data_IF_068498420734
#
_entry.id   IF_068498420734
#
_cell.length_a   1.000
_cell.length_b   1.000
_cell.length_c   1.000
_cell.angle_alpha   90.00
_cell.angle_beta   90.00
_cell.angle_gamma   90.00
#
_symmetry.space_group_name_H-M   'P 1'
#
loop_
_entity.id
_entity.type
_entity.pdbx_description
1 polymer ?
#
# COMPACT_ATOMS: atom_id res chain seq x y z
N UNK A 1 48.85 4.11 3.33
CA UNK A 1 48.36 4.43 2.63
C UNK A 1 46.72 4.70 2.64
N UNK A 2 46.18 5.76 2.81
CA UNK A 2 44.85 6.14 3.38
C UNK A 2 44.67 7.13 3.27
N UNK A 3 44.81 7.82 2.21
CA UNK A 3 44.55 9.48 2.36
C UNK A 3 43.84 9.60 0.62
N UNK A 4 43.52 9.23 0.09
CA UNK A 4 43.05 8.82 -1.44
C UNK A 4 41.51 9.17 -1.48
N UNK A 5 40.81 8.23 -0.89
CA UNK A 5 39.24 8.30 -1.14
C UNK A 5 38.64 9.09 -0.20
N UNK A 6 39.38 9.23 1.01
CA UNK A 6 38.91 10.56 1.74
C UNK A 6 38.74 12.13 1.04
N UNK A 7 40.08 12.27 0.03
CA UNK A 7 39.74 13.83 -0.92
C UNK A 7 38.66 13.90 -1.87
N UNK A 8 38.67 12.12 -2.65
CA UNK A 8 37.39 11.96 -3.83
C UNK A 8 36.16 12.40 -2.93
N UNK A 9 35.54 11.54 -1.76
CA UNK A 9 33.98 12.05 -1.50
C UNK A 9 33.68 13.50 -1.07
N UNK A 10 35.22 14.27 -0.24
CA UNK A 10 35.22 15.78 -0.07
C UNK A 10 34.99 16.51 -1.45
N UNK A 11 35.27 16.06 -2.75
CA UNK A 11 35.50 16.18 -4.19
C UNK A 11 34.25 16.46 -4.64
N UNK A 12 33.30 14.99 -4.84
CA UNK A 12 32.00 15.10 -4.49
C UNK A 12 31.12 15.44 -3.87
N UNK A 13 31.06 16.09 -2.63
CA UNK A 13 30.10 16.44 -1.88
C UNK A 13 30.46 18.17 -2.08
N UNK A 14 31.12 19.04 -2.47
CA UNK A 14 31.95 19.95 -3.28
C UNK A 14 30.76 19.92 -4.46
N UNK A 15 31.20 19.75 -5.51
CA UNK A 15 30.52 19.17 -7.03
C UNK A 15 28.91 19.09 -6.64
N UNK A 16 28.52 18.51 -5.41
CA UNK A 16 26.91 18.19 -5.04
C UNK A 16 26.74 20.00 -4.63
N UNK A 17 27.33 20.75 -4.10
CA UNK A 17 26.89 21.83 -2.75
C UNK A 17 26.75 22.96 -4.46
N UNK A 18 27.88 22.67 -5.10
CA UNK A 18 28.03 23.96 -6.45
C UNK A 18 27.28 23.62 -7.40
N UNK A 19 26.84 22.32 -7.76
CA UNK A 19 25.70 21.99 -8.96
C UNK A 19 24.39 22.56 -8.39
N UNK A 20 24.03 22.49 -6.97
CA UNK A 20 23.10 22.66 -5.99
C UNK A 20 22.53 24.13 -5.87
N UNK A 21 23.36 24.91 -6.23
CA UNK A 21 23.85 26.36 -5.74
C UNK A 21 23.89 27.27 -7.10
N UNK A 22 24.37 26.59 -8.11
CA UNK A 22 24.02 26.92 -9.53
C UNK A 22 22.53 26.62 -10.04
N UNK A 23 21.73 25.54 -9.77
CA UNK A 23 20.48 25.15 -9.93
C UNK A 23 19.65 26.31 -9.35
N UNK A 24 20.22 27.00 -8.06
CA UNK A 24 19.28 27.50 -7.49
C UNK A 24 19.64 29.57 -8.00
N UNK A 25 20.73 29.68 -8.38
CA UNK A 25 20.91 30.44 -9.43
C UNK A 25 20.80 30.87 -10.38
N UNK A 26 20.43 29.87 -11.21
CA UNK A 26 19.67 29.70 -12.98
C UNK A 26 18.54 29.90 -11.96
N UNK A 27 17.70 29.55 -11.41
CA UNK A 27 16.13 29.44 -10.58
C UNK A 27 15.99 31.26 -10.25
N UNK A 28 16.65 31.60 -9.98
CA UNK A 28 17.02 33.23 -9.35
C UNK A 28 16.99 33.80 -10.57
N UNK A 29 18.06 33.83 -11.38
CA UNK A 29 18.39 34.73 -12.67
C UNK A 29 16.93 34.29 -13.62
N UNK A 30 16.70 33.39 -13.82
CA UNK A 30 15.01 33.04 -14.54
C UNK A 30 14.16 33.53 -13.71
N UNK A 31 13.47 33.56 -12.41
CA UNK A 31 13.04 34.50 -11.81
C UNK A 31 13.13 36.07 -11.64
N UNK A 32 14.29 36.46 -12.36
CA UNK A 32 14.36 37.65 -11.93
C UNK A 32 14.38 38.23 -13.36
N UNK A 33 14.36 37.68 -15.09
CA UNK A 33 13.97 37.64 -16.03
C UNK A 33 12.43 38.17 -16.18
N UNK A 34 11.79 37.37 -15.70
CA UNK A 34 10.52 37.17 -15.66
C UNK A 34 9.91 38.71 -14.85
N UNK A 35 10.43 38.98 -13.30
CA UNK A 35 10.56 40.43 -13.17
C UNK A 35 10.78 41.73 -13.75
N UNK A 36 11.48 41.58 -14.56
CA UNK A 36 11.78 42.68 -15.47
C UNK A 36 11.12 43.14 -16.68
N UNK A 37 10.11 42.31 -16.76
CA UNK A 37 8.98 43.04 -17.69
C UNK A 37 7.69 43.36 -16.84
N UNK A 38 8.02 43.97 -15.90
CA UNK A 38 6.80 44.56 -14.87
C UNK A 38 7.54 45.82 -13.95
N UNK A 39 8.62 46.53 -14.61
CA UNK A 39 9.09 46.97 -13.16
C UNK A 39 8.74 48.71 -14.28
N UNK A 40 7.21 49.10 -13.74
CA UNK A 40 7.13 50.18 -13.99
C UNK A 40 5.94 50.84 -13.13
N UNK A 41 6.40 50.74 -11.34
CA UNK A 41 6.12 51.71 -10.50
C UNK A 41 6.93 51.23 -9.81
N UNK A 42 7.71 52.78 -8.89
CA UNK A 42 7.96 53.15 -7.55
C UNK A 42 8.53 52.15 -6.84
N UNK A 43 9.65 52.04 -6.36
CA UNK A 43 10.75 52.45 -4.96
C UNK A 43 9.79 52.56 -3.53
N UNK A 44 9.86 51.73 -2.70
CA UNK A 44 10.38 51.86 -1.38
C UNK A 44 10.69 50.19 -0.22
N UNK A 45 12.09 50.33 -0.02
CA UNK A 45 12.03 49.81 2.03
C UNK A 45 11.98 48.21 1.84
N UNK A 46 13.36 47.64 2.02
CA UNK A 46 13.86 47.04 3.13
C UNK A 46 13.37 45.85 3.71
N UNK A 47 13.93 44.81 3.85
CA UNK A 47 13.96 43.89 4.83
C UNK A 47 13.14 42.56 4.89
N UNK A 48 13.19 41.92 3.85
CA UNK A 48 12.39 40.89 4.19
C UNK A 48 13.95 39.63 3.73
N UNK A 49 14.40 38.55 5.45
CA UNK A 49 15.02 37.70 5.21
C UNK A 49 14.97 36.64 4.58
N UNK A 50 16.01 36.32 3.95
CA UNK A 50 15.60 34.69 2.97
C UNK A 50 14.41 34.11 4.54
N UNK A 51 13.29 33.91 4.33
CA UNK A 51 12.45 33.34 4.68
C UNK A 51 12.29 31.78 2.95
N UNK A 52 12.94 30.85 3.31
CA UNK A 52 12.80 29.94 3.15
C UNK A 52 11.31 29.54 2.87
N UNK A 53 10.91 29.64 1.44
CA UNK A 53 9.55 28.92 1.09
C UNK A 53 9.43 28.11 1.86
N UNK A 54 8.95 27.51 2.61
CA UNK A 54 8.54 25.93 2.76
C UNK A 54 7.60 25.81 1.75
N UNK A 55 7.46 25.24 1.03
CA UNK A 55 6.84 25.12 -0.19
C UNK A 55 5.79 23.54 0.61
N UNK A 56 5.06 23.72 1.24
CA UNK A 56 4.32 22.94 1.77
C UNK A 56 3.62 21.97 0.21
N UNK A 57 4.95 20.71 0.43
CA UNK A 57 4.56 20.43 -0.30
C UNK A 57 3.89 19.28 -0.29
N UNK A 58 2.34 18.89 -1.00
CA UNK A 58 1.25 18.10 -0.02
C UNK A 58 1.48 16.94 0.33
N UNK A 59 1.20 16.83 1.29
CA UNK A 59 1.72 15.94 2.27
C UNK A 59 0.56 14.99 1.91
N UNK A 60 -0.07 14.42 1.07
CA UNK A 60 -1.38 13.82 0.93
C UNK A 60 -0.46 12.11 0.55
N UNK A 61 0.74 11.77 0.05
CA UNK A 61 1.27 10.76 0.28
C UNK A 61 1.71 10.51 1.52
N UNK A 62 1.98 11.26 2.28
CA UNK A 62 2.38 10.26 3.86
C UNK A 62 1.40 9.87 4.71
N UNK A 63 0.15 10.28 4.08
CA UNK A 63 -0.77 9.24 5.11
C UNK A 63 -1.60 8.26 4.24
N UNK A 64 -1.65 7.34 5.21
CA UNK A 64 -2.16 5.75 5.09
C UNK A 64 -2.99 5.58 4.57
N UNK A 65 -3.13 4.82 3.49
CA UNK A 65 -4.79 4.62 2.65
C UNK A 65 -4.23 3.57 2.40
N UNK A 66 -5.00 2.04 2.28
CA UNK A 66 -4.79 1.12 2.10
C UNK A 66 -5.13 1.14 0.72
N UNK A 67 -6.14 1.77 0.05
CA UNK A 67 -6.63 1.77 -1.51
C UNK A 67 -5.48 2.71 -2.34
N UNK A 68 -3.95 3.27 -1.70
CA UNK A 68 -2.96 3.87 -2.54
C UNK A 68 -2.22 2.64 -2.16
N UNK A 69 -2.53 1.77 -1.17
CA UNK A 69 -1.49 0.55 -1.34
C UNK A 69 0.08 0.92 -0.75
N UNK A 70 -0.33 1.62 0.39
CA UNK A 70 0.79 1.76 1.05
C UNK A 70 0.65 1.35 2.49
N UNK A 71 -0.71 0.95 2.98
CA UNK A 71 -0.98 -0.20 3.96
C UNK A 71 -0.66 -1.64 3.74
N UNK A 72 -0.23 -2.55 5.12
CA UNK A 72 0.22 -4.26 4.62
C UNK A 72 -0.70 -4.29 5.82
N UNK A 73 -1.74 -5.35 6.13
CA UNK A 73 -2.30 -6.39 7.22
C UNK A 73 -1.27 -7.76 6.65
N UNK A 74 -0.79 -7.85 8.15
CA UNK A 74 0.26 -8.65 8.65
C UNK A 74 0.09 -9.41 10.11
N UNK A 75 0.12 -11.00 10.56
CA UNK A 75 0.65 -11.27 11.75
C UNK A 75 2.00 -12.14 11.78
N UNK A 76 2.55 -11.50 12.84
CA UNK A 76 4.26 -11.97 13.13
C UNK A 76 3.97 -13.17 13.49
N UNK A 77 2.77 -13.20 14.75
CA UNK A 77 3.00 -14.34 15.03
C UNK A 77 2.61 -16.39 14.04
N UNK A 78 1.96 -15.84 12.99
CA UNK A 78 1.65 -16.67 11.98
C UNK A 78 2.20 -16.54 10.93
N UNK A 79 3.34 -15.73 10.84
CA UNK A 79 4.37 -15.20 9.41
C UNK A 79 3.36 -15.31 8.02
N UNK A 80 2.33 -14.37 8.01
CA UNK A 80 1.75 -14.21 6.84
C UNK A 80 1.48 -12.44 6.75
N UNK A 81 0.90 -12.44 5.54
CA UNK A 81 0.97 -10.96 5.44
C UNK A 81 0.25 -10.94 4.10
N UNK A 82 -1.19 -9.70 3.95
CA UNK A 82 -1.24 -8.58 2.31
C UNK A 82 -1.41 -7.80 2.12
N UNK A 83 -1.92 -7.06 1.02
CA UNK A 83 -2.17 -5.91 0.70
C UNK A 83 -3.36 -5.90 0.20
N UNK A 84 -4.17 -5.04 0.20
CA UNK A 84 -6.06 -4.99 -0.33
C UNK A 84 -5.75 -5.10 -1.76
N UNK A 85 -4.63 -4.81 -2.54
CA UNK A 85 -4.59 -4.79 -3.86
C UNK A 85 -4.18 -6.07 -4.55
N UNK A 86 -3.87 -7.60 -2.79
CA UNK A 86 -3.81 -8.64 -3.96
C UNK A 86 -5.17 -9.21 -3.68
N UNK A 87 -6.31 -9.04 -3.08
CA UNK A 87 -7.49 -9.21 -2.82
C UNK A 87 -8.15 -8.84 -3.83
N UNK A 88 -8.02 -7.54 -4.11
CA UNK A 88 -8.86 -6.82 -5.63
C UNK A 88 -8.58 -7.36 -7.06
N UNK A 89 -7.17 -8.13 -7.07
CA UNK A 89 -6.61 -8.68 -8.23
C UNK A 89 -7.90 -9.94 -8.31
N UNK A 90 -7.97 -11.05 -7.41
CA UNK A 90 -8.39 -12.30 -6.98
C UNK A 90 -9.65 -11.76 -7.07
N UNK A 91 -10.77 -10.89 -6.62
CA UNK A 91 -11.89 -10.97 -7.46
C UNK A 91 -12.51 -10.53 -8.58
N UNK A 92 -11.62 -9.17 -8.56
CA UNK A 92 -11.84 -8.14 -9.97
C UNK A 92 -12.10 -9.72 -11.07
N UNK A 93 -10.96 -10.97 -11.19
CA UNK A 93 -11.22 -11.71 -12.01
C UNK A 93 -12.71 -12.87 -11.68
N UNK A 94 -13.01 -12.93 -10.46
CA UNK A 94 -14.07 -13.51 -10.21
C UNK A 94 -15.47 -13.06 -9.87
N UNK A 95 -15.35 -11.61 -9.94
CA UNK A 95 -16.69 -10.42 -10.13
C UNK A 95 -16.73 -9.87 -11.47
N UNK A 96 -16.07 -10.02 -12.10
CA UNK A 96 -15.94 -9.14 -13.62
C UNK A 96 -15.96 -7.74 -13.07
N UNK A 97 -15.10 -7.24 -12.32
CA UNK A 97 -15.50 -5.60 -11.69
C UNK A 97 -13.95 -5.18 -11.87
N UNK A 98 -13.53 -4.17 -12.72
CA UNK A 98 -12.38 -3.93 -12.81
C UNK A 98 -11.29 -3.35 -11.59
N UNK A 99 -10.27 -3.90 -11.75
CA UNK A 99 -9.36 -4.27 -10.05
C UNK A 99 -9.02 -2.24 -9.68
N UNK A 100 -9.02 -1.79 -10.49
CA UNK A 100 -8.93 -0.07 -10.07
C UNK A 100 -10.35 0.14 -9.06
N UNK A 101 -10.94 -0.20 -9.47
CA UNK A 101 -12.43 -0.01 -9.01
C UNK A 101 -12.35 -0.64 -7.72
N UNK A 102 -12.05 -2.15 -7.36
CA UNK A 102 -12.28 -2.95 -6.46
C UNK A 102 -11.44 -2.34 -5.54
N UNK A 103 -9.69 -2.00 -5.76
CA UNK A 103 -9.33 -1.82 -5.22
C UNK A 103 -9.70 -0.36 -4.03
N UNK A 104 -9.87 0.59 -4.75
CA UNK A 104 -10.68 1.81 -4.13
C UNK A 104 -11.98 1.17 -3.12
N UNK A 105 -12.98 0.80 -3.47
CA UNK A 105 -13.72 0.17 -2.46
C UNK A 105 -14.23 -1.24 -1.55
N UNK A 106 -12.82 -1.95 -1.48
CA UNK A 106 -12.81 -3.02 -1.02
C UNK A 106 -12.42 -2.66 0.50
N UNK A 107 -11.81 -1.10 0.88
CA UNK A 107 -11.41 -0.80 2.19
C UNK A 107 -12.41 0.93 2.27
N UNK A 108 -12.86 0.67 3.73
CA UNK A 108 -14.14 1.78 4.07
C UNK A 108 -15.87 1.22 3.53
N UNK A 109 -16.75 1.83 4.35
CA UNK A 109 -17.91 1.61 4.26
C UNK A 109 -18.12 1.56 2.78
N UNK A 110 -18.03 0.13 2.11
CA UNK A 110 -18.96 0.00 0.68
C UNK A 110 -19.16 -1.35 1.46
N UNK A 111 -20.65 -1.53 0.74
CA UNK A 111 -21.36 -2.96 0.84
C UNK A 111 -21.31 -3.38 -0.39
N UNK A 112 -21.71 -5.18 -0.68
CA UNK A 112 -21.79 -5.57 -1.77
C UNK A 112 -24.10 -5.79 -2.07
N UNK A 113 -24.29 -5.56 -2.73
CA UNK A 113 -25.66 -5.99 -2.60
C UNK A 113 -25.53 -7.59 -3.59
N UNK A 114 -26.18 -8.34 -2.87
CA UNK A 114 -25.93 -9.71 -3.23
C UNK A 114 -26.77 -10.11 -4.31
N UNK A 115 -28.34 -8.98 -4.66
CA UNK A 115 -29.08 -9.24 -5.43
C UNK A 115 -28.14 -9.15 -6.96
N UNK A 116 -27.73 -7.25 -7.24
CA UNK A 116 -27.22 -7.25 -8.44
C UNK A 116 -26.25 -7.21 -8.80
N UNK A 117 -24.78 -7.86 -7.84
CA UNK A 117 -23.19 -7.89 -7.27
C UNK A 117 -22.88 -6.39 -7.65
N UNK A 118 -23.21 -5.09 -7.23
CA UNK A 118 -23.14 -3.56 -6.85
C UNK A 118 -22.59 -3.53 -5.90
N UNK A 119 -21.33 -2.57 -5.89
CA UNK A 119 -21.09 -2.08 -5.04
C UNK A 119 -21.61 -0.87 -4.43
N UNK A 120 -22.14 -0.07 -3.21
CA UNK A 120 -23.07 0.66 -2.91
C UNK A 120 -21.96 1.02 -1.40
N UNK A 121 -22.46 2.53 -1.72
CA UNK A 121 -21.65 3.05 -0.06
C UNK A 121 -22.94 3.35 1.12
N UNK A 122 -22.65 3.39 2.23
CA UNK A 122 -22.63 3.71 3.13
C UNK A 122 -24.63 4.33 3.35
N UNK A 123 -24.57 5.28 2.22
CA UNK A 123 -25.99 6.74 2.14
C UNK A 123 -26.66 5.54 1.20
N UNK A 124 -26.57 4.69 0.57
CA UNK A 124 -26.97 3.75 -0.04
C UNK A 124 -27.80 2.22 0.23
N UNK A 125 -26.91 2.27 1.93
CA UNK A 125 -27.56 1.17 2.81
C UNK A 125 -29.08 0.78 2.80
N UNK A 126 -29.30 1.88 2.75
CA UNK A 126 -30.93 2.13 3.62
C UNK A 126 -31.60 1.73 4.03
N UNK A 127 -30.93 1.60 5.56
CA UNK A 127 -31.25 0.09 7.08
C UNK A 127 -30.91 -1.40 6.36
N UNK A 128 -30.11 -1.49 5.66
CA UNK A 128 -29.68 -3.11 4.82
C UNK A 128 -29.10 -3.50 5.94
N UNK A 129 -28.79 -4.97 6.79
CA UNK A 129 -27.62 -4.78 7.29
C UNK A 129 -26.77 -5.68 5.97
N UNK A 130 -26.11 -5.27 5.77
CA UNK A 130 -25.50 -5.64 5.18
C UNK A 130 -23.98 -5.52 5.10
N UNK A 131 -22.90 -6.69 5.16
CA UNK A 131 -21.42 -6.44 6.37
C UNK A 131 -20.41 -5.55 5.02
N UNK A 132 -19.71 -4.76 5.25
CA UNK A 132 -18.63 -4.06 4.38
C UNK A 132 -17.75 -5.20 3.85
N UNK A 133 -17.11 -4.81 2.48
CA UNK A 133 -16.66 -5.31 1.72
C UNK A 133 -15.43 -6.30 2.06
N UNK A 134 -14.63 -5.37 2.49
CA UNK A 134 -13.17 -5.99 3.68
C UNK A 134 -13.71 -7.19 4.48
N UNK A 135 -14.77 -6.92 5.11
CA UNK A 135 -15.21 -7.84 6.39
C UNK A 135 -15.38 -9.17 5.87
N UNK A 136 -16.45 -9.16 4.43
CA UNK A 136 -16.71 -10.42 3.99
C UNK A 136 -16.20 -10.81 2.91
N UNK A 137 -15.10 -10.41 2.57
CA UNK A 137 -14.16 -10.69 1.36
C UNK A 137 -12.58 -11.24 1.70
N UNK A 138 -12.28 -10.99 3.00
CA UNK A 138 -11.09 -10.96 3.85
C UNK A 138 -10.74 -11.53 4.68
N UNK A 139 -11.59 -10.73 5.82
CA UNK A 139 -11.46 -11.08 7.68
C UNK A 139 -12.69 -12.48 7.32
N UNK A 140 -13.93 -12.65 7.09
CA UNK A 140 -14.17 -13.93 7.55
C UNK A 140 -13.80 -15.42 6.69
N UNK A 141 -12.33 -15.08 5.56
CA UNK A 141 -11.87 -16.16 5.06
C UNK A 141 -10.94 -16.49 5.91
N UNK A 142 -10.24 -15.20 6.53
CA UNK A 142 -9.59 -15.77 7.58
C UNK A 142 -10.28 -16.29 9.21
N UNK A 143 -11.71 -15.84 9.18
CA UNK A 143 -11.46 -16.50 10.35
C UNK A 143 -12.13 -17.97 9.47
N UNK A 144 -12.72 -18.30 9.09
CA UNK A 144 -13.09 -19.26 8.69
C UNK A 144 -11.75 -20.22 8.25
N UNK A 145 -10.54 -19.96 8.40
CA UNK A 145 -9.44 -20.36 7.96
C UNK A 145 -9.14 -20.63 9.99
N UNK A 146 -9.30 -20.32 10.38
CA UNK A 146 -8.68 -20.36 12.33
C UNK A 146 -9.57 -21.11 13.09
N UNK A 147 -11.16 -20.54 12.55
CA UNK A 147 -12.71 -21.28 13.13
C UNK A 147 -12.17 -23.36 12.56
N UNK A 148 -12.29 -23.52 11.58
CA UNK A 148 -11.69 -24.75 10.61
C UNK A 148 -10.38 -25.59 11.62
N UNK A 149 -9.78 -25.05 11.71
CA UNK A 149 -8.37 -24.93 12.10
C UNK A 149 -8.72 -25.31 13.50
N UNK A 150 -8.48 -24.25 14.12
CA UNK A 150 -8.31 -24.39 15.53
C UNK A 150 -9.06 -24.39 16.30
N UNK A 151 -10.11 -23.98 16.29
CA UNK A 151 -11.62 -23.55 17.19
C UNK A 151 -12.36 -24.55 17.09
N UNK A 152 -12.98 -24.97 16.20
CA UNK A 152 -13.83 -26.10 15.65
C UNK A 152 -13.26 -27.39 14.65
N UNK A 153 -12.08 -28.01 14.83
CA UNK A 153 -11.81 -28.91 13.63
C UNK A 153 -12.10 -29.52 12.90
N UNK A 154 -12.19 -29.33 11.56
CA UNK A 154 -13.24 -29.89 10.72
C UNK A 154 -12.59 -30.04 9.52
N UNK A 155 -11.38 -31.10 9.40
CA UNK A 155 -11.03 -32.01 8.34
C UNK A 155 -11.74 -31.51 6.70
N UNK A 156 -12.81 -31.52 6.58
CA UNK A 156 -13.70 -31.62 5.51
C UNK A 156 -14.46 -30.14 5.04
N UNK A 157 -13.92 -29.58 6.23
CA UNK A 157 -13.82 -27.70 6.10
C UNK A 157 -13.27 -27.66 5.75
N UNK A 158 -12.32 -27.60 6.25
CA UNK A 158 -10.92 -26.88 6.02
C UNK A 158 -10.42 -27.80 4.53
N UNK A 159 -10.42 -28.76 3.73
CA UNK A 159 -10.58 -29.03 2.34
C UNK A 159 -11.12 -28.33 1.57
N UNK A 160 -12.24 -27.78 1.66
CA UNK A 160 -13.12 -27.18 0.96
C UNK A 160 -12.51 -25.32 1.20
N UNK A 161 -12.31 -25.23 2.31
CA UNK A 161 -12.00 -23.90 2.03
C UNK A 161 -10.40 -23.74 1.58
N UNK A 162 -9.65 -24.75 1.67
CA UNK A 162 -8.45 -24.52 0.53
C UNK A 162 -8.28 -24.85 -0.88
N UNK A 163 -9.37 -25.89 -1.23
CA UNK A 163 -9.75 -25.35 -2.35
C UNK A 163 -9.93 -24.14 -3.14
N UNK A 164 -11.12 -23.58 -2.43
CA UNK A 164 -11.50 -22.26 -2.40
C UNK A 164 -10.30 -21.03 -2.85
N UNK A 165 -9.52 -21.53 -1.56
CA UNK A 165 -8.30 -20.57 -1.61
C UNK A 165 -6.86 -20.71 -2.95
N UNK A 166 -7.08 -21.86 -3.02
CA UNK A 166 -5.93 -22.93 -3.73
C UNK A 166 -4.71 -23.02 -3.19
N UNK A 167 -4.96 -23.40 -1.60
CA UNK A 167 -3.85 -24.16 -1.08
C UNK A 167 -4.17 -25.60 -1.00
N UNK A 168 -2.58 -25.99 -1.20
CA UNK A 168 -2.17 -27.29 -1.23
C UNK A 168 -1.99 -27.36 0.39
N UNK A 169 -2.72 -28.39 1.21
CA UNK A 169 -2.48 -29.37 2.07
C UNK A 169 -2.53 -30.74 1.85
N UNK A 170 -1.08 -31.15 2.97
CA UNK A 170 -0.96 -32.93 2.61
C UNK A 170 -2.16 -33.26 3.77
N UNK A 171 -2.39 -34.06 3.31
CA UNK A 171 -3.40 -35.24 3.96
C UNK A 171 -2.86 -35.90 5.48
N UNK A 172 -0.93 -35.31 5.69
CA UNK A 172 -0.60 -36.07 6.70
C UNK A 172 -0.68 -35.00 7.89
N UNK A 173 -0.84 -33.56 7.12
CA UNK A 173 -0.93 -31.92 7.98
C UNK A 173 -2.28 -32.07 8.83
N UNK A 174 -3.07 -32.00 7.91
CA UNK A 174 -4.41 -32.56 8.50
C UNK A 174 -5.10 -33.52 9.42
N UNK A 175 -3.98 -34.71 9.61
CA UNK A 175 -4.42 -35.41 10.74
C UNK A 175 -3.66 -35.01 11.84
N UNK A 176 -2.86 -34.16 11.75
CA UNK A 176 -1.43 -33.84 12.52
C UNK A 176 -2.60 -33.25 14.22
N UNK A 177 -1.57 -33.04 15.19
CA UNK A 177 -2.05 -32.57 16.23
C UNK A 177 -1.71 -31.47 16.25
N UNK A 178 -1.05 -30.65 15.55
CA UNK A 178 -0.31 -29.29 15.84
C UNK A 178 -1.32 -28.35 14.99
N UNK A 179 -2.27 -28.16 15.92
CA UNK A 179 -3.35 -27.30 14.53
C UNK A 179 -3.04 -25.98 14.41
N UNK A 180 -2.68 -25.38 15.32
CA UNK A 180 -1.71 -23.73 15.05
C UNK A 180 -1.07 -24.04 13.92
N UNK A 181 0.21 -25.27 13.43
CA UNK A 181 1.26 -24.75 12.96
C UNK A 181 0.71 -25.36 11.39
N UNK A 182 -0.56 -26.22 11.60
CA UNK A 182 -1.21 -26.80 10.40
C UNK A 182 -2.11 -25.30 10.02
N UNK A 183 -2.62 -24.14 10.90
CA UNK A 183 -3.29 -22.73 10.02
C UNK A 183 -2.72 -21.84 10.09
N UNK A 184 -1.06 -21.94 10.54
CA UNK A 184 0.10 -21.07 10.36
C UNK A 184 0.46 -21.48 8.83
N UNK A 185 0.83 -22.81 8.35
CA UNK A 185 1.60 -23.23 7.22
C UNK A 185 0.21 -23.00 5.89
N UNK A 186 -0.90 -23.29 6.20
CA UNK A 186 -2.03 -22.83 5.32
C UNK A 186 -2.35 -21.38 5.36
N UNK A 187 -1.93 -20.38 5.98
CA UNK A 187 -2.31 -18.91 5.33
C UNK A 187 -0.34 -18.51 5.24
N UNK A 188 0.65 -19.00 5.28
CA UNK A 188 1.43 -18.92 4.95
C UNK A 188 2.02 -19.08 3.67
N UNK A 189 1.10 -20.57 3.00
CA UNK A 189 0.93 -20.64 1.82
C UNK A 189 0.06 -19.91 1.05
N UNK A 190 -1.26 -19.11 1.19
CA UNK A 190 -2.04 -18.08 0.70
C UNK A 190 -1.47 -17.02 1.09
N UNK A 191 -0.87 -16.16 1.49
CA UNK A 191 -0.58 -15.23 1.95
C UNK A 191 1.06 -14.98 2.50
N UNK A 192 1.77 -15.35 1.46
CA UNK A 192 2.86 -14.92 1.99
C UNK A 192 3.70 -13.39 2.27
N UNK A 193 4.27 -13.35 3.70
CA UNK A 193 4.51 -12.00 3.91
C UNK A 193 5.54 -11.53 3.14
N UNK A 194 6.21 -12.10 2.14
CA UNK A 194 7.37 -11.78 1.32
C UNK A 194 6.69 -10.65 0.16
N UNK A 195 5.68 -11.47 -0.15
CA UNK A 195 4.65 -10.88 -1.45
C UNK A 195 4.07 -9.50 -0.78
N UNK A 196 4.32 -9.26 0.61
CA UNK A 196 3.33 -8.00 0.73
C UNK A 196 4.03 -7.01 1.37
N UNK A 197 5.94 -7.34 1.14
CA UNK A 197 6.77 -6.19 1.77
C UNK A 197 7.43 -5.62 0.53
N UNK A 198 7.41 -6.68 -0.88
CA UNK A 198 8.14 -6.01 -2.07
C UNK A 198 7.75 -4.91 -2.38
N UNK A 199 8.04 -3.53 -2.51
CA UNK A 199 7.24 -1.82 -2.65
C UNK A 199 7.10 -1.84 -4.14
N UNK A 200 6.03 -2.03 -4.26
CA UNK A 200 5.28 -2.18 -6.26
C UNK A 200 6.19 -0.45 -7.19
N UNK A 201 6.74 0.44 -5.84
CA UNK A 201 7.07 1.68 -6.52
C UNK A 201 8.47 1.41 -7.26
N UNK A 202 9.29 0.72 -6.66
CA UNK A 202 10.61 0.43 -7.47
C UNK A 202 10.51 -0.57 -8.93
N UNK A 203 9.42 -1.45 -9.30
CA UNK A 203 9.10 -1.25 -10.70
C UNK A 203 8.76 -0.63 -11.85
N UNK A 204 9.03 0.87 -10.96
CA UNK A 204 8.79 1.70 -12.28
C UNK A 204 9.68 2.89 -12.37
N UNK A 205 10.98 2.41 -11.67
CA UNK A 205 12.37 2.90 -11.68
C UNK A 205 13.08 2.50 -13.31
N UNK A 206 12.44 2.64 -14.41
CA UNK A 206 13.37 2.36 -15.87
C UNK A 206 14.98 2.50 -15.22
N UNK A 207 15.16 1.73 -16.51
CA UNK A 207 16.91 1.90 -16.48
C UNK A 207 17.69 3.13 -16.76
#
# INVERSE_FOLDING_TARGET
MGSFHAAERMEDDLRWREERERRLQARKEAGAESAENDANAGIEGADTSAEAVYQEKDDEDLYFAPEKGNVIFASAVDSWGFRVSKFAQMYAAKLGIKEGNLRRVLWGDFYLEPKTKRVISYKHLRGRNLKPLFVQFVLENIWAVYDSVVTNPNPDKVTKICSTLDVKVTPRDLKSKDTRQLAASIMAQWLPLASCTGNPRISHASP
#
